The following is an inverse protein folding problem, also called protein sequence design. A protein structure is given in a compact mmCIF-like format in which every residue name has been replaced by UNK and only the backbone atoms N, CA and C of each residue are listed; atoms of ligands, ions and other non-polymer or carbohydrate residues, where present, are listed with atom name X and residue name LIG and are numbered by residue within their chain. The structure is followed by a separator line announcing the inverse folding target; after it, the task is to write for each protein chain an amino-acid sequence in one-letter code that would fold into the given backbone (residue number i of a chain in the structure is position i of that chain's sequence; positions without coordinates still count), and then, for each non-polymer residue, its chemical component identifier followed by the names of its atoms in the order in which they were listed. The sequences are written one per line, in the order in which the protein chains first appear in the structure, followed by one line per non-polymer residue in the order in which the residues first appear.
data_IF_267657756911
#
_entry.id   IF_267657756911
#
_cell.length_a   1.000
_cell.length_b   1.000
_cell.length_c   1.000
_cell.angle_alpha   90.00
_cell.angle_beta   90.00
_cell.angle_gamma   90.00
#
_symmetry.space_group_name_H-M   'P 1'
#
loop_
_entity.id
_entity.type
_entity.pdbx_description
1 polymer ?
#
# COMPACT_ATOMS: atom_id res chain seq x y z
N UNK A 1 17.42 -3.89 7.05
CA UNK A 1 16.63 -4.26 6.07
C UNK A 1 15.68 -3.57 4.72
N UNK A 2 15.69 -3.46 3.85
CA UNK A 2 15.22 -2.92 2.88
C UNK A 2 13.29 -3.02 2.81
N UNK A 3 12.82 -2.10 3.57
CA UNK A 3 11.27 -1.96 3.22
C UNK A 3 11.01 -0.83 2.45
N UNK A 4 9.83 -1.64 1.77
CA UNK A 4 8.99 -0.78 0.49
C UNK A 4 8.02 -0.39 0.94
N UNK A 5 7.34 1.06 0.59
CA UNK A 5 5.89 1.14 1.24
C UNK A 5 5.25 2.06 -0.12
N UNK A 6 3.84 1.80 -0.38
CA UNK A 6 3.41 2.60 -1.35
C UNK A 6 2.53 3.73 -0.85
N UNK A 7 3.16 4.93 -0.88
CA UNK A 7 2.62 6.36 -0.29
C UNK A 7 1.71 6.85 -1.32
N UNK A 8 0.99 6.15 -2.47
CA UNK A 8 0.27 6.85 -3.25
C UNK A 8 -0.61 6.88 -2.80
N UNK A 9 -1.29 6.39 -1.30
CA UNK A 9 -2.51 6.94 -0.25
C UNK A 9 -2.38 8.46 -0.20
N UNK A 10 -1.42 9.05 0.12
CA UNK A 10 -0.99 10.45 0.59
C UNK A 10 -1.73 11.25 0.39
N UNK A 11 -1.87 11.45 -0.83
CA UNK A 11 -2.10 13.10 -1.21
C UNK A 11 -3.57 13.31 -1.54
N UNK A 12 -4.50 12.04 -1.69
CA UNK A 12 -5.95 12.17 -1.15
C UNK A 12 -6.74 12.65 -0.29
N UNK A 13 -6.05 13.16 1.29
CA UNK A 13 -6.31 13.50 2.07
C UNK A 13 -7.67 12.95 2.92
N UNK A 14 -7.52 11.41 2.95
CA UNK A 14 -8.50 10.63 3.62
C UNK A 14 -7.62 9.72 4.98
N UNK A 15 -8.77 8.92 5.74
CA UNK A 15 -7.90 8.45 6.83
C UNK A 15 -7.06 7.68 6.95
N UNK A 16 -6.78 6.77 5.11
CA UNK A 16 -5.74 5.93 4.90
C UNK A 16 -4.48 6.67 4.46
N UNK A 17 -4.87 8.08 3.88
CA UNK A 17 -4.03 9.09 3.77
C UNK A 17 -3.20 9.68 5.14
N UNK A 18 -3.76 9.73 5.93
CA UNK A 18 -3.62 10.35 7.33
C UNK A 18 -2.59 9.02 8.00
N UNK A 19 -3.19 8.10 8.02
CA UNK A 19 -2.64 6.75 8.81
C UNK A 19 -1.18 6.53 8.26
N UNK A 20 -1.08 6.63 6.35
CA UNK A 20 0.24 6.50 5.86
C UNK A 20 1.37 7.22 6.08
N UNK A 21 0.68 8.63 5.56
CA UNK A 21 1.81 9.28 6.12
C UNK A 21 2.55 9.82 7.55
N UNK A 22 1.21 9.57 8.36
CA UNK A 22 2.20 9.33 9.95
C UNK A 22 2.63 7.72 10.39
N UNK A 23 2.34 6.95 9.43
CA UNK A 23 3.15 5.91 9.50
C UNK A 23 4.98 5.45 9.66
N UNK A 24 4.67 6.50 7.84
CA UNK A 24 5.88 6.64 7.41
C UNK A 24 6.57 6.98 7.74
N UNK A 25 6.75 8.81 8.41
CA UNK A 25 7.17 9.87 9.03
C UNK A 25 7.23 9.25 10.62
N UNK A 26 6.70 8.11 11.37
CA UNK A 26 7.47 7.87 12.31
C UNK A 26 8.07 7.13 12.43
N UNK A 27 7.88 6.03 11.75
CA UNK A 27 8.69 4.56 11.31
C UNK A 27 10.09 5.31 10.91
N UNK A 28 10.36 6.27 10.04
CA UNK A 28 11.31 6.74 9.80
C UNK A 28 12.23 7.62 10.81
N UNK A 29 11.52 8.06 11.27
CA UNK A 29 12.19 8.82 12.68
C UNK A 29 12.46 8.27 13.69
N UNK A 30 12.02 7.21 13.84
CA UNK A 30 12.73 5.91 15.17
C UNK A 30 13.69 5.00 14.56
N UNK A 31 13.44 4.86 13.39
CA UNK A 31 13.90 3.28 12.73
C UNK A 31 15.09 4.02 11.71
N UNK A 32 16.65 3.87 12.25
CA UNK A 32 17.92 4.19 11.38
C UNK A 32 18.49 2.85 11.05
N UNK A 33 18.06 1.71 11.16
CA UNK A 33 18.84 0.02 10.80
C UNK A 33 18.22 0.09 9.74
N UNK A 34 16.85 0.29 9.19
CA UNK A 34 16.36 -0.40 7.65
C UNK A 34 16.64 0.60 6.59
N UNK A 35 16.46 0.54 5.17
CA UNK A 35 16.37 0.97 4.27
C UNK A 35 14.91 1.95 3.70
N UNK A 36 14.60 2.83 3.84
CA UNK A 36 12.79 2.90 3.32
C UNK A 36 12.92 3.28 1.42
N UNK A 37 12.10 2.45 0.72
CA UNK A 37 12.10 2.73 -0.30
C UNK A 37 10.57 3.18 -0.29
N UNK A 38 10.09 4.64 -0.76
CA UNK A 38 8.96 4.85 -0.64
C UNK A 38 8.34 4.74 -2.42
N UNK A 39 7.23 3.95 -2.22
CA UNK A 39 7.10 4.30 -4.05
C UNK A 39 5.62 5.26 -4.03
N UNK A 40 5.89 6.10 -5.23
CA UNK A 40 4.73 7.12 -5.20
C UNK A 40 4.51 6.98 -6.80
N UNK A 41 2.99 6.92 -7.37
CA UNK A 41 2.53 7.08 -8.65
C UNK A 41 1.23 8.21 -8.25
N UNK A 42 1.71 8.71 -9.83
CA UNK A 42 0.57 9.81 -9.72
C UNK A 42 0.78 10.59 -10.90
N UNK A 43 -0.50 10.72 -12.12
CA UNK A 43 -0.32 12.00 -13.15
C UNK A 43 -0.89 13.05 -12.53
N UNK A 44 -1.52 13.09 -11.74
CA UNK A 44 -2.20 14.69 -11.32
C UNK A 44 -1.71 15.37 -9.89
N UNK A 45 -1.12 13.91 -9.22
CA UNK A 45 -1.67 14.45 -7.94
C UNK A 45 0.54 14.80 -7.12
N UNK A 46 0.57 15.82 -6.58
CA UNK A 46 1.97 15.93 -5.83
C UNK A 46 2.82 15.10 -4.66
N UNK A 47 3.74 14.92 -4.74
CA UNK A 47 4.39 14.26 -3.75
C UNK A 47 4.33 15.48 -2.48
N UNK A 48 3.57 14.74 -1.31
CA UNK A 48 3.56 15.48 0.21
C UNK A 48 5.00 16.28 0.36
N UNK A 49 4.64 17.50 0.47
CA UNK A 49 6.02 18.47 1.20
C UNK A 49 6.61 17.27 2.33
N UNK A 50 5.97 17.06 3.17
CA UNK A 50 6.31 16.34 4.08
C UNK A 50 7.56 15.22 3.82
N UNK A 51 6.83 14.31 2.95
CA UNK A 51 7.75 13.33 2.72
C UNK A 51 8.70 13.70 1.98
N UNK A 52 8.60 14.87 1.24
CA UNK A 52 10.16 15.47 0.58
C UNK A 52 11.22 16.00 1.75
N UNK A 53 10.46 16.34 3.32
CA UNK A 53 11.17 16.75 3.90
C UNK A 53 12.34 15.34 4.76
N UNK A 54 11.20 14.93 4.89
CA UNK A 54 11.61 12.98 5.67
C UNK A 54 12.64 12.50 4.51
N UNK A 55 12.92 12.50 3.25
CA UNK A 55 14.36 12.64 2.28
C UNK A 55 15.43 13.00 2.25
N UNK A 56 15.15 14.78 2.42
CA UNK A 56 16.01 15.23 2.91
C UNK A 56 16.69 15.40 4.37
N UNK A 57 15.88 14.51 5.37
CA UNK A 57 16.24 14.71 6.52
C UNK A 57 17.15 13.59 6.51
N UNK A 58 16.68 12.10 6.41
CA UNK A 58 17.00 11.24 6.37
C UNK A 58 17.81 10.08 5.35
N UNK A 59 19.01 10.13 5.46
CA UNK A 59 20.07 9.05 4.08
C UNK A 59 19.42 7.67 3.68
N UNK A 60 18.63 7.07 4.88
CA UNK A 60 17.83 5.85 4.63
C UNK A 60 16.57 5.89 3.87
N UNK A 61 16.31 7.20 3.03
CA UNK A 61 14.80 7.07 2.75
C UNK A 61 15.32 7.14 1.06
N UNK A 62 14.85 6.29 0.44
CA UNK A 62 14.54 6.46 -1.69
C UNK A 62 13.24 7.20 -1.54
N UNK A 63 13.48 8.15 -2.52
CA UNK A 63 11.41 7.84 -2.96
C UNK A 63 11.98 7.83 -4.84
N UNK A 64 10.66 6.59 -4.94
CA UNK A 64 10.55 6.46 -6.39
C UNK A 64 9.39 6.94 -6.66
N UNK A 65 9.50 7.97 -7.89
CA UNK A 65 8.77 8.38 -8.07
C UNK A 65 7.87 8.56 -9.57
N UNK A 66 6.85 8.26 -10.02
CA UNK A 66 6.24 7.79 -11.10
C UNK A 66 5.11 9.22 -11.44
N UNK A 67 5.13 9.18 -12.81
CA UNK A 67 3.63 10.12 -13.51
C UNK A 67 2.90 8.82 -14.20
N UNK A 68 2.15 8.07 -13.46
CA UNK A 68 1.52 7.30 -14.27
C UNK A 68 0.03 7.33 -13.23
N UNK A 69 -0.96 7.08 -14.07
CA UNK A 69 -2.42 7.03 -13.54
C UNK A 69 -2.54 6.06 -12.32
N UNK A 70 -3.71 6.00 -11.61
CA UNK A 70 -3.79 4.65 -10.97
C UNK A 70 -4.35 3.66 -11.44
N UNK A 71 -5.24 4.20 -12.48
CA UNK A 71 -5.69 3.15 -13.46
C UNK A 71 -4.48 2.52 -14.18
N UNK A 72 -3.28 3.35 -14.28
CA UNK A 72 -2.20 2.11 -15.63
C UNK A 72 -2.35 0.80 -13.88
N UNK A 73 -1.63 1.15 -12.99
CA UNK A 73 -1.52 0.27 -11.69
C UNK A 73 -2.60 -0.83 -11.68
N UNK A 74 -4.06 -0.13 -11.31
CA UNK A 74 -5.05 -1.35 -11.64
C UNK A 74 -5.27 -2.37 -12.45
N UNK A 75 -4.47 -1.78 -13.61
CA UNK A 75 -4.50 -2.94 -14.78
C UNK A 75 -3.33 -3.78 -14.85
N UNK A 76 -2.58 -3.15 -14.29
CA UNK A 76 -1.28 -4.14 -14.32
C UNK A 76 -1.10 -5.31 -13.08
N UNK A 77 -1.52 -4.74 -12.11
CA UNK A 77 -1.43 -5.32 -10.70
C UNK A 77 -2.67 -5.74 -10.17
N UNK A 78 -3.90 -5.56 -10.57
CA UNK A 78 -5.32 -6.25 -10.25
C UNK A 78 -4.95 -6.77 -11.37
N UNK A 79 -5.24 -6.85 -12.62
CA UNK A 79 -6.15 -7.45 -13.98
C UNK A 79 -5.06 -8.34 -13.82
N UNK A 80 -4.41 -7.97 -14.54
CA UNK A 80 -3.59 -8.75 -15.28
C UNK A 80 -1.97 -9.08 -14.06
N UNK A 81 -1.90 -8.66 -13.03
CA UNK A 81 -0.65 -9.45 -12.11
C UNK A 81 0.62 -9.70 -12.78
N UNK A 82 1.18 -8.76 -13.32
CA UNK A 82 2.43 -9.20 -14.18
C UNK A 82 3.87 -8.46 -13.59
N UNK A 83 3.93 -7.17 -12.94
CA UNK A 83 4.42 -6.89 -13.35
C UNK A 83 4.82 -6.40 -11.78
N UNK A 84 5.98 -6.97 -11.10
CA UNK A 84 6.80 -6.60 -9.39
C UNK A 84 6.90 -5.59 -9.07
N UNK A 85 6.68 -5.58 -8.22
CA UNK A 85 6.81 -3.76 -7.61
C UNK A 85 8.77 -3.64 -7.38
N UNK A 86 9.64 -4.79 -7.49
CA UNK A 86 10.75 -5.04 -7.50
C UNK A 86 11.33 -4.33 -8.94
N UNK A 87 10.30 -4.08 -10.11
CA UNK A 87 10.50 -3.23 -11.63
C UNK A 87 10.68 -1.96 -11.24
N UNK A 88 10.12 -1.43 -10.16
CA UNK A 88 9.92 -0.12 -10.20
C UNK A 88 10.55 0.36 -8.92
N UNK A 89 10.91 -0.67 -7.93
CA UNK A 89 11.56 0.12 -6.97
C UNK A 89 13.33 -0.28 -6.33
N UNK A 90 12.98 -1.27 -7.24
CA UNK A 90 14.56 -2.41 -6.98
C UNK A 90 14.28 -3.59 -6.02
N UNK A 91 15.48 -4.32 -5.45
CA UNK A 91 14.99 -5.23 -4.85
C UNK A 91 14.51 -4.66 -3.09
N UNK A 92 13.57 -5.34 -2.74
CA UNK A 92 12.92 -5.03 -0.96
C UNK A 92 13.11 -6.30 -0.25
N UNK A 93 12.61 -6.29 0.83
CA UNK A 93 13.00 -7.53 1.83
C UNK A 93 11.23 -7.43 2.32
N UNK A 94 10.70 -6.62 2.47
CA UNK A 94 8.98 -6.17 2.87
C UNK A 94 8.54 -5.01 1.29
N UNK A 95 7.08 -5.28 1.38
CA UNK A 95 6.34 -4.30 0.62
C UNK A 95 5.19 -4.12 1.30
N UNK A 96 4.97 -3.24 1.77
CA UNK A 96 3.49 -3.00 2.57
C UNK A 96 2.74 -1.92 1.51
N UNK A 97 1.40 -2.14 1.34
CA UNK A 97 0.88 -2.52 0.43
C UNK A 97 -0.91 -2.16 1.54
N UNK A 98 -2.00 -1.20 1.12
CA UNK A 98 -3.06 -0.92 1.48
C UNK A 98 -4.58 -1.89 0.94
N UNK A 99 -5.31 -1.25 1.20
CA UNK A 99 -6.59 -1.35 0.71
C UNK A 99 -6.78 -1.52 -1.18
N UNK A 100 -5.94 -0.72 -1.54
CA UNK A 100 -6.63 -0.25 -2.77
C UNK A 100 -5.63 -1.37 -4.12
N UNK A 101 -4.22 -1.84 -3.54
CA UNK A 101 -3.51 -2.56 -5.04
C UNK A 101 -3.00 -3.27 -4.23
N UNK A 102 -2.50 -4.86 -4.97
CA UNK A 102 -1.28 -5.79 -4.66
C UNK A 102 -0.41 -5.82 -5.29
N UNK A 103 0.51 -5.26 -5.61
CA UNK A 103 1.40 -5.84 -6.84
C UNK A 103 2.16 -7.05 -6.43
N UNK A 104 1.98 -8.01 -7.37
CA UNK A 104 3.04 -8.92 -7.42
C UNK A 104 4.36 -8.62 -6.90
N UNK A 105 5.26 -9.83 -6.21
CA UNK A 105 6.45 -9.58 -5.62
C UNK A 105 7.07 -10.54 -6.24
N UNK A 106 8.64 -10.26 -6.03
CA UNK A 106 9.50 -11.84 -6.72
C UNK A 106 10.34 -12.46 -5.44
N UNK A 107 10.29 -11.16 -4.57
CA UNK A 107 11.23 -12.06 -3.71
C UNK A 107 10.57 -11.34 -1.95
N UNK A 108 10.26 -9.84 -2.46
CA UNK A 108 9.59 -9.44 -1.08
C UNK A 108 8.54 -10.16 -0.39
N UNK A 109 8.27 -10.32 0.79
CA UNK A 109 7.27 -10.58 1.49
C UNK A 109 6.38 -9.24 1.32
N UNK A 110 5.22 -9.29 1.17
CA UNK A 110 4.29 -8.73 1.33
C UNK A 110 3.40 -8.71 2.51
N UNK A 111 3.11 -6.84 3.14
CA UNK A 111 2.12 -6.72 4.02
C UNK A 111 1.13 -5.86 3.92
N UNK A 112 -0.27 -6.34 4.03
CA UNK A 112 -0.89 -6.18 3.92
C UNK A 112 -1.87 -4.81 5.19
N UNK A 113 -2.19 -3.49 5.24
CA UNK A 113 -3.27 -2.87 6.07
C UNK A 113 -4.44 -3.14 5.26
N UNK A 114 -5.14 -3.74 6.76
CA UNK A 114 -6.41 -3.32 6.49
C UNK A 114 -7.13 -2.45 7.36
N UNK A 115 -8.06 -1.42 6.37
CA UNK A 115 -8.58 -0.19 7.86
C UNK A 115 -10.29 -0.75 7.79
N UNK A 116 -10.86 -1.05 6.91
CA UNK A 116 -12.23 -1.72 6.95
C UNK A 116 -12.57 -3.03 5.92
N UNK A 117 -13.59 -3.26 6.40
CA UNK A 117 -14.06 -4.34 5.85
C UNK A 117 -15.54 -3.63 5.04
N UNK A 118 -15.76 -2.52 4.77
CA UNK A 118 -17.03 -1.97 4.51
C UNK A 118 -17.55 -2.31 2.60
N UNK A 119 -16.42 -2.29 2.15
CA UNK A 119 -16.80 -2.79 0.35
C UNK A 119 -17.57 -4.75 0.34
N UNK A 120 -17.51 -5.34 1.42
CA UNK A 120 -17.32 -6.22 1.49
C UNK A 120 -18.80 -6.34 2.37
N UNK A 121 -18.52 -6.10 3.36
CA UNK A 121 -19.82 -6.33 4.73
C UNK A 121 -21.48 -5.45 3.75
N UNK A 122 -21.47 -4.09 3.57
CA UNK A 122 -22.03 -3.58 3.48
C UNK A 122 -21.60 -2.69 1.93
N UNK A 123 -22.02 -3.42 0.68
CA UNK A 123 -21.87 -3.36 -0.79
C UNK A 123 -23.05 -2.46 -1.12
N UNK A 124 -23.92 -2.02 -0.38
CA UNK A 124 -24.80 -1.66 -1.05
C UNK A 124 -24.37 0.21 -0.76
N UNK A 125 -23.56 0.51 0.17
CA UNK A 125 -22.97 1.62 0.50
C UNK A 125 -21.89 2.24 -0.49
N UNK A 126 -20.93 1.52 -1.46
CA UNK A 126 -20.20 1.68 -2.34
C UNK A 126 -20.40 1.27 -3.57
N UNK A 127 -19.57 2.19 -4.33
CA UNK A 127 -19.56 2.12 -5.83
C UNK A 127 -19.00 0.69 -6.26
N UNK A 128 -19.89 0.27 -7.53
CA UNK A 128 -19.51 -0.95 -7.85
C UNK A 128 -18.10 -1.42 -8.11
N UNK A 129 -17.38 0.25 -8.71
CA UNK A 129 -16.18 0.11 -8.99
C UNK A 129 -15.52 -0.66 -7.74
N UNK A 130 -15.33 0.26 -6.40
CA UNK A 130 -14.47 -0.01 -5.66
C UNK A 130 -14.69 -1.05 -4.88
N UNK A 131 -16.12 -1.85 -4.78
CA UNK A 131 -16.16 -3.48 -4.20
C UNK A 131 -15.54 -4.24 -5.27
N UNK A 132 -15.70 -4.13 -6.68
CA UNK A 132 -15.08 -4.93 -7.62
C UNK A 132 -13.17 -5.03 -7.14
N UNK A 133 -13.10 -3.78 -7.23
CA UNK A 133 -11.01 -3.49 -6.84
C UNK A 133 -10.97 -3.97 -5.33
N UNK A 134 -11.79 -4.10 -4.63
CA UNK A 134 -11.46 -4.27 -3.05
C UNK A 134 -11.57 -5.59 -3.02
N UNK A 135 -12.73 -6.34 -3.74
CA UNK A 135 -12.78 -7.96 -3.68
C UNK A 135 -11.64 -9.16 -4.25
N UNK A 136 -10.77 -8.06 -5.45
CA UNK A 136 -9.59 -8.31 -6.13
C UNK A 136 -8.78 -8.47 -5.56
N UNK A 137 -8.41 -7.19 -4.72
CA UNK A 137 -7.71 -6.89 -3.84
C UNK A 137 -7.32 -7.82 -2.65
N UNK A 138 -8.10 -7.85 -2.34
CA UNK A 138 -8.50 -9.20 -1.32
C UNK A 138 -7.86 -10.58 -1.23
N UNK A 139 -8.13 -11.13 -2.26
CA UNK A 139 -8.20 -12.11 -2.96
C UNK A 139 -7.03 -11.98 -3.20
N UNK A 140 -6.19 -11.17 -3.55
CA UNK A 140 -4.39 -11.56 -4.12
C UNK A 140 -4.09 -11.29 -3.08
N UNK A 141 -4.24 -10.53 -2.33
CA UNK A 141 -3.53 -10.17 -1.12
C UNK A 141 -3.73 -12.17 -0.19
N UNK A 142 -4.74 -12.62 0.10
CA UNK A 142 -5.34 -13.75 0.53
C UNK A 142 -4.32 -14.48 0.14
N UNK A 143 -3.65 -14.94 -1.65
CA UNK A 143 -2.77 -15.68 -1.86
C UNK A 143 -1.23 -15.46 -1.58
N UNK A 144 -0.90 -13.99 -1.94
CA UNK A 144 -0.01 -13.60 -2.18
C UNK A 144 0.89 -12.51 -0.68
N UNK A 145 0.08 -12.40 0.24
CA UNK A 145 0.46 -11.77 1.09
C UNK A 145 0.96 -12.36 2.63
N UNK A 146 2.32 -12.34 2.93
CA UNK A 146 2.51 -12.89 4.28
C UNK A 146 2.67 -12.23 5.86
N UNK A 147 1.40 -11.36 5.46
CA UNK A 147 0.80 -10.95 6.35
C UNK A 147 -0.10 -9.68 6.73
N UNK A 148 -0.98 -9.70 7.04
CA UNK A 148 -2.34 -8.99 7.73
C UNK A 148 -1.86 -7.87 8.81
N UNK A 149 -2.08 -6.42 8.47
CA UNK A 149 -2.30 -5.65 9.81
C UNK A 149 -3.74 -5.32 9.73
N UNK A 150 -4.32 -5.60 10.80
CA UNK A 150 -6.15 -5.30 10.73
C UNK A 150 -5.69 -3.78 11.91
N UNK A 151 -6.30 -2.64 12.11
CA UNK A 151 -6.25 -1.70 12.89
C UNK A 151 -7.25 -1.75 13.67
N UNK A 152 -8.35 -2.77 13.64
CA UNK A 152 -8.88 -2.90 15.20
C UNK A 152 -8.93 -4.64 15.14
N UNK A 153 -9.42 -5.20 16.57
CA UNK A 153 -10.33 -6.53 16.89
C UNK A 153 -11.24 -6.60 16.03
N UNK A 154 -12.19 -5.83 16.00
CA UNK A 154 -13.42 -5.99 15.11
C UNK A 154 -12.95 -6.22 13.27
N UNK A 155 -12.20 -5.56 13.04
CA UNK A 155 -11.10 -5.38 11.38
C UNK A 155 -11.21 -7.33 11.23
N UNK A 156 -10.25 -7.57 11.97
CA UNK A 156 -9.54 -9.03 12.01
C UNK A 156 -10.64 -9.74 12.32
N UNK A 157 -11.66 -9.64 13.46
CA UNK A 157 -12.53 -10.74 13.61
C UNK A 157 -13.67 -10.83 11.85
N UNK A 158 -14.09 -9.89 11.63
CA UNK A 158 -14.49 -9.40 9.95
C UNK A 158 -13.51 -10.34 8.93
N UNK A 159 -12.46 -10.17 8.96
CA UNK A 159 -11.37 -10.99 8.31
C UNK A 159 -11.13 -12.16 8.46
N UNK A 160 -10.93 -12.47 9.34
CA UNK A 160 -11.36 -14.29 9.28
C UNK A 160 -12.29 -14.62 9.24
N UNK A 161 -13.71 -14.06 9.65
CA UNK A 161 -15.21 -14.72 9.28
C UNK A 161 -15.35 -15.22 7.79
N UNK A 162 -14.77 -13.76 6.89
CA UNK A 162 -14.33 -13.77 5.38
C UNK A 162 -13.47 -14.27 4.54
N UNK A 163 -12.25 -14.86 5.43
CA UNK A 163 -11.28 -15.71 4.66
C UNK A 163 -10.80 -16.18 5.98
N UNK A 164 -11.32 -17.67 6.32
CA UNK A 164 -10.86 -18.71 7.46
C UNK A 164 -9.24 -19.30 6.79
#
# INVERSE_FOLDING_TARGET
MIIGIDISSIPYGTGVSSYTLNLVKYLIKNDSSNIYKLFFSSLRQKLSPEIKKLKKKYKNVKIYHYRLPPTFFEYIWHRLHILPIELFIGKCDIFHTWDWLEPPTRHAKTITTIHDLVPILYPKWQHQKTISNFKTKLKLASQCASAFICVSQNTKLDLKKLYP
#
